data_IF_651413254898
#
_entry.id   IF_651413254898
#
_cell.length_a   1.000
_cell.length_b   1.000
_cell.length_c   1.000
_cell.angle_alpha   90.00
_cell.angle_beta   90.00
_cell.angle_gamma   90.00
#
_symmetry.space_group_name_H-M   'P 1'
#
loop_
_entity.id
_entity.type
_entity.pdbx_description
1 polymer ?
#
# COMPACT_ATOMS: atom_id res chain seq x y z
N UNK A 1 -8.53 -17.66 -0.67
CA UNK A 1 -9.05 -18.15 1.17
C UNK A 1 -8.88 -18.97 1.31
N UNK A 2 -7.87 -18.82 2.88
CA UNK A 2 -7.86 -20.29 3.04
C UNK A 2 -8.15 -20.18 5.29
N UNK A 3 -8.02 -21.39 5.76
CA UNK A 3 -8.44 -21.19 7.13
C UNK A 3 -7.64 -20.35 8.24
N UNK A 4 -8.15 -19.35 8.90
CA UNK A 4 -7.40 -18.25 9.46
C UNK A 4 -8.12 -17.08 8.95
N UNK A 5 -8.13 -17.02 7.67
CA UNK A 5 -8.82 -15.85 7.06
C UNK A 5 -9.83 -15.30 7.78
N UNK A 6 -9.94 -13.65 8.18
CA UNK A 6 -10.82 -13.18 8.22
C UNK A 6 -12.02 -13.20 7.32
N UNK A 7 -13.23 -13.08 7.16
CA UNK A 7 -13.99 -12.70 6.54
C UNK A 7 -15.77 -12.33 6.61
N UNK A 8 -16.10 -11.94 5.74
CA UNK A 8 -17.69 -11.44 5.83
C UNK A 8 -18.70 -12.34 5.09
N UNK A 9 -19.30 -13.52 5.18
CA UNK A 9 -19.97 -13.99 4.75
C UNK A 9 -21.57 -13.51 4.59
N UNK A 10 -21.76 -13.26 3.80
CA UNK A 10 -23.53 -12.84 3.55
C UNK A 10 -24.46 -14.70 3.52
N UNK A 11 -24.98 -14.81 4.46
CA UNK A 11 -26.04 -15.84 3.66
C UNK A 11 -27.55 -15.48 4.54
N UNK A 12 -28.13 -16.37 3.59
CA UNK A 12 -30.11 -16.84 4.77
C UNK A 12 -30.48 -17.23 5.75
N UNK A 13 -30.85 -16.62 6.60
CA UNK A 13 -31.24 -17.17 8.02
C UNK A 13 -32.76 -16.36 8.13
N UNK A 14 -33.44 -17.47 7.51
CA UNK A 14 -35.05 -17.89 6.96
C UNK A 14 -35.50 -16.67 6.25
N UNK A 15 -36.44 -16.27 6.22
CA UNK A 15 -36.58 -14.65 5.38
C UNK A 15 -35.77 -13.55 5.30
N UNK A 16 -34.31 -13.27 6.40
CA UNK A 16 -33.49 -12.56 6.12
C UNK A 16 -32.36 -12.94 5.56
N UNK A 17 -31.84 -11.82 5.08
CA UNK A 17 -29.76 -11.63 4.84
C UNK A 17 -29.38 -11.47 6.42
N UNK A 18 -28.27 -12.29 6.48
CA UNK A 18 -27.50 -12.17 8.02
C UNK A 18 -26.20 -12.17 7.00
N UNK A 19 -25.11 -11.29 7.98
CA UNK A 19 -23.61 -11.29 7.80
C UNK A 19 -22.64 -12.28 8.79
N UNK A 20 -22.24 -13.00 8.91
CA UNK A 20 -21.49 -13.90 9.56
C UNK A 20 -19.58 -12.56 9.46
N UNK A 21 -19.44 -12.21 10.23
CA UNK A 21 -18.19 -11.79 10.50
C UNK A 21 -17.53 -13.00 11.39
N UNK A 22 -16.01 -13.00 10.44
CA UNK A 22 -15.29 -14.41 11.68
C UNK A 22 -14.11 -14.89 10.77
N UNK A 23 -13.38 -16.34 11.46
CA UNK A 23 -12.30 -16.66 10.68
C UNK A 23 -12.72 -17.85 9.88
N UNK A 24 -12.41 -17.98 8.84
CA UNK A 24 -12.55 -18.86 7.89
C UNK A 24 -11.53 -20.54 9.06
N UNK A 25 -12.63 -21.44 9.15
CA UNK A 25 -12.62 -22.63 10.49
C UNK A 25 -11.85 -23.93 8.99
N UNK A 26 -12.55 -24.40 7.44
CA UNK A 26 -12.65 -24.96 6.89
C UNK A 26 -13.69 -24.12 5.54
N UNK A 27 -12.90 -24.84 4.18
CA UNK A 27 -13.74 -24.30 3.17
C UNK A 27 -14.74 -25.35 2.63
N UNK A 28 -14.60 -26.31 2.66
CA UNK A 28 -15.44 -27.74 2.31
C UNK A 28 -15.36 -28.95 3.36
N UNK A 29 -16.71 -28.18 4.25
CA UNK A 29 -17.87 -27.23 4.04
C UNK A 29 -17.03 -26.10 4.51
N UNK A 30 -17.86 -25.01 3.96
CA UNK A 30 -17.28 -23.79 4.56
C UNK A 30 -18.13 -23.33 6.31
N UNK A 31 -16.95 -23.38 7.08
CA UNK A 31 -17.01 -23.16 8.36
C UNK A 31 -16.33 -21.77 8.82
N UNK A 32 -17.45 -20.94 9.57
CA UNK A 32 -16.39 -19.28 10.12
C UNK A 32 -17.18 -19.27 11.74
N UNK A 33 -15.73 -19.60 12.00
CA UNK A 33 -15.97 -19.21 13.55
C UNK A 33 -16.02 -17.45 13.43
N UNK A 34 -17.41 -17.16 14.42
CA UNK A 34 -17.68 -15.69 14.61
C UNK A 34 -16.30 -15.13 15.31
N UNK A 35 -16.10 -13.48 15.05
CA UNK A 35 -14.98 -12.56 15.98
C UNK A 35 -15.59 -12.19 16.90
N UNK A 36 -14.21 -11.91 17.91
CA UNK A 36 -14.83 -10.89 19.33
C UNK A 36 -14.72 -9.48 18.58
N UNK A 37 -14.90 -8.67 19.55
CA UNK A 37 -14.98 -7.11 19.21
C UNK A 37 -13.27 -6.97 18.92
N UNK A 38 -13.17 -5.90 17.83
CA UNK A 38 -12.05 -5.65 17.04
C UNK A 38 -11.60 -6.99 15.72
N UNK A 39 -12.05 -7.60 15.70
CA UNK A 39 -11.35 -8.31 14.85
C UNK A 39 -10.74 -9.73 15.16
N UNK A 40 -10.40 -10.07 16.28
CA UNK A 40 -9.69 -11.06 16.61
C UNK A 40 -10.28 -12.44 16.50
N UNK A 41 -9.62 -13.44 16.97
CA UNK A 41 -10.33 -14.39 17.12
C UNK A 41 -11.16 -14.65 18.11
N UNK A 42 -12.17 -15.62 18.29
CA UNK A 42 -12.73 -15.85 19.34
C UNK A 42 -13.24 -17.34 19.48
N UNK A 43 -13.43 -17.75 20.48
CA UNK A 43 -13.71 -19.14 21.14
C UNK A 43 -15.17 -19.29 21.34
N UNK A 44 -15.87 -18.77 20.13
CA UNK A 44 -17.45 -18.76 20.20
C UNK A 44 -17.86 -20.41 19.10
N UNK A 45 -18.65 -20.82 19.40
CA UNK A 45 -19.16 -21.95 18.29
C UNK A 45 -18.78 -22.11 16.99
N UNK A 46 -18.18 -22.40 15.85
CA UNK A 46 -18.26 -22.09 14.74
C UNK A 46 -19.29 -22.87 13.67
N UNK A 47 -20.12 -21.75 12.93
CA UNK A 47 -20.92 -21.81 12.10
C UNK A 47 -20.59 -22.27 10.55
N UNK A 48 -21.08 -23.38 10.81
CA UNK A 48 -21.45 -24.04 9.42
C UNK A 48 -22.48 -23.21 8.23
N UNK A 49 -21.65 -22.69 6.85
CA UNK A 49 -22.67 -22.22 6.16
C UNK A 49 -22.31 -22.74 4.97
N UNK A 50 -23.99 -23.62 4.41
CA UNK A 50 -24.20 -24.42 3.38
C UNK A 50 -24.05 -23.22 2.21
N UNK A 51 -24.82 -22.83 2.04
CA UNK A 51 -25.44 -21.33 0.87
C UNK A 51 -24.71 -20.20 1.27
N UNK A 52 -24.04 -19.80 1.36
CA UNK A 52 -23.06 -18.29 0.88
C UNK A 52 -23.22 -17.47 -0.16
N UNK A 53 -24.06 -16.52 0.22
CA UNK A 53 -24.52 -15.57 -1.27
C UNK A 53 -23.09 -14.77 -1.22
N UNK A 54 -22.42 -14.57 -0.14
CA UNK A 54 -21.45 -13.67 -0.66
C UNK A 54 -20.21 -14.08 0.32
N UNK A 55 -18.82 -13.86 -0.37
CA UNK A 55 -18.17 -14.51 0.52
C UNK A 55 -16.89 -13.52 0.83
N UNK A 56 -16.47 -12.28 1.56
CA UNK A 56 -15.37 -11.28 1.00
C UNK A 56 -14.25 -11.85 2.06
N UNK A 57 -13.21 -11.74 1.99
CA UNK A 57 -11.96 -11.80 2.46
C UNK A 57 -11.86 -10.42 3.30
N UNK A 58 -11.67 -9.89 4.70
CA UNK A 58 -11.43 -8.59 5.40
C UNK A 58 -10.25 -8.96 5.89
N UNK A 59 -9.84 -7.72 6.37
CA UNK A 59 -7.93 -7.31 6.96
C UNK A 59 -8.40 -8.25 7.81
N UNK A 60 -6.96 -8.69 8.85
CA UNK A 60 -7.33 -9.72 9.49
C UNK A 60 -7.23 -8.89 11.12
N UNK A 61 -7.27 -7.67 11.49
CA UNK A 61 -7.82 -6.77 12.22
C UNK A 61 -8.77 -5.64 11.90
N UNK A 62 -9.36 -5.04 12.57
CA UNK A 62 -10.47 -4.24 12.27
C UNK A 62 -9.49 -2.84 11.58
N UNK A 63 -9.96 -2.05 10.76
CA UNK A 63 -9.07 -1.24 10.05
C UNK A 63 -9.92 0.43 10.42
N UNK A 64 -9.76 1.54 11.16
CA UNK A 64 -10.41 2.54 10.86
C UNK A 64 -10.13 3.42 9.90
N UNK A 65 -11.00 4.25 10.12
CA UNK A 65 -10.73 5.84 8.91
C UNK A 65 -9.35 6.47 9.60
N UNK A 66 -9.18 6.47 10.52
CA UNK A 66 -7.58 6.79 11.49
C UNK A 66 -6.89 6.02 10.77
N UNK A 67 -6.34 4.85 10.84
CA UNK A 67 -5.30 4.49 9.96
C UNK A 67 -5.00 3.93 9.05
N UNK A 68 -6.56 4.15 8.03
CA UNK A 68 -6.24 4.65 7.03
C UNK A 68 -5.66 5.80 6.74
N UNK A 69 -5.88 7.30 6.92
CA UNK A 69 -5.41 8.00 7.11
C UNK A 69 -4.04 8.19 7.82
N UNK A 70 -3.89 7.42 8.59
CA UNK A 70 -2.33 7.30 9.25
C UNK A 70 -1.56 6.88 7.75
N UNK A 71 -1.84 5.95 7.52
CA UNK A 71 -0.90 4.87 6.37
C UNK A 71 -0.35 5.95 5.23
N UNK A 72 -1.53 6.65 4.87
CA UNK A 72 -1.58 7.82 3.83
C UNK A 72 -0.70 8.74 3.56
N UNK A 73 -1.10 9.12 5.18
CA UNK A 73 -0.29 10.53 5.51
C UNK A 73 1.23 9.61 5.41
N UNK A 74 1.61 8.79 5.77
CA UNK A 74 3.27 8.45 5.63
C UNK A 74 3.24 8.23 4.08
N UNK A 75 2.80 7.71 3.65
CA UNK A 75 2.90 7.36 2.18
C UNK A 75 2.98 9.12 1.36
N UNK A 76 2.17 9.77 1.49
CA UNK A 76 2.38 11.12 1.34
C UNK A 76 3.39 12.00 1.34
N UNK A 77 3.84 11.57 2.54
CA UNK A 77 5.56 12.28 3.16
C UNK A 77 6.57 11.49 2.51
N UNK A 78 6.79 10.15 1.92
CA UNK A 78 7.57 9.50 1.49
C UNK A 78 7.93 9.97 -0.04
N UNK A 79 6.66 10.15 -0.50
CA UNK A 79 6.24 10.63 -2.09
C UNK A 79 5.70 12.52 -2.16
N UNK A 80 6.78 13.43 -1.12
CA UNK A 80 6.09 14.96 -1.02
C UNK A 80 5.58 15.64 -2.57
N UNK A 81 6.43 15.11 -3.67
CA UNK A 81 6.04 16.16 -4.62
C UNK A 81 6.86 17.31 -4.76
N UNK A 82 7.30 17.65 -5.89
CA UNK A 82 7.84 19.41 -6.06
C UNK A 82 6.56 19.85 -5.37
N UNK A 83 5.87 19.99 -5.71
CA UNK A 83 4.89 21.09 -5.35
C UNK A 83 3.34 20.83 -4.20
N UNK A 84 3.05 21.01 -3.35
CA UNK A 84 2.14 20.33 -2.47
C UNK A 84 1.24 21.94 -2.34
N UNK A 85 -0.25 21.41 -1.54
CA UNK A 85 -0.68 22.78 -1.27
C UNK A 85 -2.44 21.55 -0.11
N UNK A 86 -2.12 21.85 0.73
CA UNK A 86 -4.09 21.93 1.51
C UNK A 86 -5.10 22.41 1.08
N UNK A 87 -5.92 21.67 0.41
CA UNK A 87 -7.33 22.23 0.19
C UNK A 87 -7.97 21.46 1.12
N UNK A 88 -9.30 22.13 2.23
CA UNK A 88 -9.61 21.62 3.21
C UNK A 88 -8.99 20.52 4.24
N UNK A 89 -9.06 19.23 3.40
CA UNK A 89 -8.67 17.67 4.41
C UNK A 89 -8.06 17.34 3.25
N UNK A 90 -7.43 17.65 1.96
CA UNK A 90 -6.86 17.16 0.88
C UNK A 90 -5.77 17.41 0.37
N UNK A 91 -4.60 16.67 0.53
CA UNK A 91 -3.08 17.05 0.50
C UNK A 91 -2.70 16.69 -1.04
N UNK A 92 -2.83 17.99 -2.06
CA UNK A 92 -2.76 17.96 -3.05
C UNK A 92 -1.21 18.23 -3.72
N UNK A 93 -0.34 16.84 -4.02
CA UNK A 93 0.53 17.27 -4.24
C UNK A 93 0.97 16.75 -6.01
N UNK A 94 1.75 17.52 -6.42
CA UNK A 94 2.84 17.65 -7.65
C UNK A 94 3.33 17.06 -7.83
N UNK A 95 4.19 16.22 -8.99
CA UNK A 95 5.47 15.74 -9.16
C UNK A 95 5.50 15.63 -10.45
N UNK A 96 6.17 14.35 -11.10
CA UNK A 96 6.29 14.03 -12.01
C UNK A 96 5.23 12.89 -12.65
N UNK A 97 4.78 13.41 -13.77
CA UNK A 97 3.49 13.13 -14.23
C UNK A 97 3.53 11.43 -14.77
N UNK A 98 4.56 11.07 -14.69
CA UNK A 98 4.55 9.43 -14.39
C UNK A 98 4.52 8.93 -13.24
N UNK A 99 4.44 9.61 -12.31
CA UNK A 99 4.46 8.87 -10.87
C UNK A 99 3.51 9.54 -10.20
N UNK A 100 2.10 8.48 -9.86
CA UNK A 100 0.88 8.58 -9.34
C UNK A 100 1.24 8.68 -8.06
N UNK A 101 2.39 8.27 -7.31
CA UNK A 101 3.02 8.29 -6.16
C UNK A 101 3.43 9.61 -5.46
N UNK A 102 3.57 10.39 -6.53
CA UNK A 102 4.35 11.79 -6.14
C UNK A 102 2.85 13.17 -6.54
N UNK A 103 2.07 12.41 -7.77
CA UNK A 103 1.10 13.35 -8.23
C UNK A 103 -0.42 12.89 -7.78
N UNK A 104 -0.59 13.31 -6.92
CA UNK A 104 -2.59 12.96 -6.63
C UNK A 104 -2.62 13.70 -5.26
N UNK A 105 -3.84 13.98 -5.12
CA UNK A 105 -4.87 14.65 -3.90
C UNK A 105 -5.17 13.50 -3.10
N UNK A 106 -5.02 13.69 -1.80
CA UNK A 106 -4.96 12.48 -0.51
C UNK A 106 -5.56 12.67 0.20
N UNK A 107 -6.69 12.27 0.68
CA UNK A 107 -7.76 12.74 2.15
C UNK A 107 -6.77 12.65 3.27
N UNK A 108 -5.65 13.45 3.40
CA UNK A 108 -5.64 12.90 4.97
C UNK A 108 -5.76 13.63 5.93
N UNK A 109 -6.30 14.93 6.04
CA UNK A 109 -6.72 15.58 7.23
C UNK A 109 -7.80 14.91 7.70
N UNK A 110 -8.11 15.69 8.84
CA UNK A 110 -9.83 14.59 9.86
C UNK A 110 -10.71 13.96 9.55
N UNK A 111 -11.33 15.43 9.10
CA UNK A 111 -12.70 15.75 8.29
C UNK A 111 -12.58 15.07 7.08
N UNK A 112 -11.77 15.00 6.20
CA UNK A 112 -11.42 14.05 4.97
C UNK A 112 -12.08 13.08 5.16
N UNK A 113 -13.13 13.24 3.82
CA UNK A 113 -14.34 12.00 3.66
C UNK A 113 -15.88 12.29 4.60
N UNK A 114 -15.62 13.37 5.14
CA UNK A 114 -16.62 13.67 5.94
C UNK A 114 -17.56 15.40 4.97
N UNK A 115 -16.37 16.26 4.53
CA UNK A 115 -17.19 17.56 3.81
C UNK A 115 -17.01 17.11 2.02
N UNK A 116 -17.49 17.92 1.30
CA UNK A 116 -17.64 18.26 -0.20
C UNK A 116 -16.09 17.89 -0.34
N UNK A 117 -15.56 16.90 -1.34
CA UNK A 117 -14.05 17.41 -2.06
C UNK A 117 -14.02 18.89 -2.63
N UNK A 118 -12.71 19.52 -2.50
CA UNK A 118 -12.70 20.82 -2.84
C UNK A 118 -11.96 20.45 -4.19
N UNK A 119 -12.72 19.64 -5.54
CA UNK A 119 -12.19 19.54 -6.53
C UNK A 119 -12.06 20.38 -7.32
N UNK A 120 -12.64 21.40 -7.68
CA UNK A 120 -12.34 22.89 -8.70
C UNK A 120 -10.53 23.42 -8.03
N UNK A 121 -10.65 23.39 -7.17
CA UNK A 121 -9.08 23.53 -6.09
C UNK A 121 -8.40 22.54 -6.86
N UNK A 122 -8.39 21.43 -5.99
CA UNK A 122 -7.67 20.48 -6.57
C UNK A 122 -7.26 20.56 -8.15
N UNK A 123 -8.37 20.79 -9.00
CA UNK A 123 -8.02 20.52 -10.79
C UNK A 123 -7.46 21.63 -11.04
N UNK A 124 -7.71 23.11 -10.38
CA UNK A 124 -7.03 24.44 -10.27
C UNK A 124 -5.35 24.33 -11.07
N UNK A 125 -4.70 23.53 -9.62
CA UNK A 125 -3.84 23.21 -8.58
C UNK A 125 -3.12 22.82 -9.95
N UNK A 126 -3.45 21.26 -10.59
CA UNK A 126 -2.61 21.00 -11.33
C UNK A 126 -3.44 21.07 -12.62
N UNK A 127 -4.22 22.11 -13.38
CA UNK A 127 -4.00 22.51 -14.73
C UNK A 127 -3.10 24.03 -14.26
N UNK A 128 -2.83 24.87 -14.08
CA UNK A 128 -1.71 25.76 -13.41
C UNK A 128 -0.26 24.98 -14.07
N UNK A 129 -0.25 23.88 -13.70
CA UNK A 129 1.56 22.97 -13.78
C UNK A 129 1.45 22.25 -14.96
N UNK A 130 0.03 22.44 -16.47
CA UNK A 130 0.57 21.67 -16.93
C UNK A 130 -0.11 20.20 -16.53
N UNK A 131 -0.46 19.63 -15.81
CA UNK A 131 -0.70 18.52 -15.24
C UNK A 131 -1.69 17.65 -15.13
N UNK A 132 -1.84 16.35 -14.96
CA UNK A 132 -3.51 15.93 -15.23
C UNK A 132 -4.06 15.70 -13.97
N UNK A 133 -4.58 16.25 -13.25
CA UNK A 133 -5.19 15.83 -12.13
C UNK A 133 -5.60 15.03 -11.41
N UNK A 134 -5.28 14.24 -10.61
CA UNK A 134 -5.29 13.23 -9.95
C UNK A 134 -5.62 12.92 -8.61
N UNK A 135 -7.33 12.21 -8.22
CA UNK A 135 -7.13 12.22 -6.80
C UNK A 135 -6.50 10.62 -6.39
N UNK A 136 -6.49 10.22 -4.75
CA UNK A 136 -5.74 8.95 -4.04
C UNK A 136 -7.62 8.45 -3.53
N UNK A 137 -8.19 8.08 -3.87
CA UNK A 137 -9.34 7.42 -3.51
C UNK A 137 -9.04 6.13 -2.81
N UNK A 138 -8.57 6.28 -1.18
CA UNK A 138 -9.11 4.84 -0.51
C UNK A 138 -10.56 4.80 0.09
N UNK A 139 -10.98 3.54 0.14
CA UNK A 139 -12.41 2.80 -0.01
C UNK A 139 -13.24 3.78 0.81
N UNK A 140 -12.84 3.47 2.19
CA UNK A 140 -13.78 4.03 3.34
C UNK A 140 -13.70 5.59 2.79
N UNK A 141 -12.87 6.58 3.08
CA UNK A 141 -12.45 7.91 3.61
C UNK A 141 -12.76 8.42 1.80
N UNK A 142 -12.55 7.98 0.94
CA UNK A 142 -12.26 8.47 -0.28
C UNK A 142 -13.96 8.08 -1.09
N UNK A 143 -14.90 7.58 -0.63
CA UNK A 143 -16.26 7.67 -0.97
C UNK A 143 -16.95 8.91 -1.21
N UNK A 144 -16.88 9.96 -0.61
CA UNK A 144 -17.40 11.42 -1.58
C UNK A 144 -16.59 12.02 -2.47
N UNK A 145 -15.15 11.47 -2.61
CA UNK A 145 -14.36 11.62 -4.29
C UNK A 145 -14.97 11.05 -5.41
N UNK A 146 -14.95 9.31 -4.76
CA UNK A 146 -15.82 8.86 -6.00
C UNK A 146 -17.42 9.26 -6.40
N UNK A 147 -18.20 9.58 -5.41
CA UNK A 147 -19.71 10.53 -5.75
C UNK A 147 -19.09 11.49 -6.51
N UNK A 148 -18.36 12.70 -6.09
CA UNK A 148 -17.81 13.47 -7.06
C UNK A 148 -17.98 13.57 -8.05
N UNK A 149 -16.62 12.66 -8.63
CA UNK A 149 -16.76 12.18 -9.81
C UNK A 149 -17.40 11.13 -10.61
N UNK A 150 -18.34 10.27 -10.33
CA UNK A 150 -19.61 9.77 -10.25
C UNK A 150 -20.29 10.16 -12.06
N UNK A 151 -20.71 9.48 -13.10
CA UNK A 151 -20.81 10.09 -14.51
C UNK A 151 -20.07 11.20 -14.90
N UNK A 152 -18.91 11.56 -14.64
CA UNK A 152 -18.45 12.09 -15.29
C UNK A 152 -17.25 11.70 -16.39
N UNK A 153 -17.52 12.06 -17.72
CA UNK A 153 -16.46 10.89 -18.82
C UNK A 153 -14.94 11.73 -18.96
N UNK A 154 -15.13 12.72 -18.29
CA UNK A 154 -13.28 13.22 -18.63
C UNK A 154 -12.63 12.75 -16.76
N UNK A 155 -13.54 11.80 -16.10
CA UNK A 155 -12.46 11.22 -14.99
C UNK A 155 -12.28 9.42 -15.25
N UNK A 156 -11.53 9.08 -15.29
CA UNK A 156 -10.80 7.97 -15.49
C UNK A 156 -10.39 6.91 -14.37
N UNK A 157 -10.65 5.87 -13.84
CA UNK A 157 -10.25 5.37 -12.21
C UNK A 157 -9.47 3.93 -12.91
N UNK A 158 -8.51 4.11 -12.22
CA UNK A 158 -7.13 3.65 -11.95
C UNK A 158 -7.55 1.79 -11.44
N UNK A 159 -6.51 0.94 -12.11
CA UNK A 159 -6.61 -0.71 -11.33
C UNK A 159 -6.65 -0.38 -9.72
N UNK A 160 -7.17 -1.34 -9.12
CA UNK A 160 -6.88 -1.53 -7.23
C UNK A 160 -5.89 -1.53 -6.93
N UNK A 161 -5.26 -1.03 -6.10
CA UNK A 161 -3.95 -1.16 -4.82
C UNK A 161 -4.89 -1.59 -3.88
N UNK A 162 -3.78 -2.78 -3.56
CA UNK A 162 -3.96 -3.70 -1.81
C UNK A 162 -2.87 -2.72 -1.27
N UNK A 163 -3.15 -2.04 -0.29
CA UNK A 163 -2.42 -1.59 0.88
C UNK A 163 -2.66 -2.63 2.18
N UNK A 164 -1.32 -2.92 1.80
CA UNK A 164 -0.74 -4.13 2.88
C UNK A 164 -0.01 -2.85 4.28
N UNK A 165 0.05 -3.76 5.78
CA UNK A 165 0.83 -3.38 6.60
C UNK A 165 1.65 -4.63 7.26
N UNK A 166 1.95 -4.41 8.30
CA UNK A 166 2.76 -5.15 9.19
C UNK A 166 3.23 -4.72 10.72
N UNK A 167 3.03 -4.91 12.12
CA UNK A 167 3.99 -4.31 12.66
C UNK A 167 5.17 -5.40 12.71
N UNK A 168 6.21 -3.91 13.14
CA UNK A 168 8.08 -4.38 13.41
C UNK A 168 8.13 -4.63 14.75
N UNK A 169 7.46 -5.04 15.54
CA UNK A 169 7.03 -5.61 16.96
C UNK A 169 7.94 -6.88 16.74
N UNK A 170 7.32 -7.76 16.13
CA UNK A 170 7.72 -9.02 16.35
C UNK A 170 8.08 -9.68 14.94
N UNK A 171 9.22 -8.65 14.24
CA UNK A 171 10.31 -9.35 13.00
C UNK A 171 10.92 -10.52 13.46
N UNK A 172 11.28 -11.83 12.78
CA UNK A 172 11.92 -12.61 13.02
C UNK A 172 12.91 -12.28 12.72
N UNK A 173 14.20 -13.27 13.31
CA UNK A 173 15.97 -12.29 13.12
C UNK A 173 15.79 -13.04 11.67
N UNK A 174 16.81 -11.87 10.93
CA UNK A 174 16.58 -12.41 9.62
C UNK A 174 17.59 -13.12 9.07
N UNK A 175 17.31 -14.33 8.63
CA UNK A 175 18.08 -15.49 8.05
C UNK A 175 18.93 -15.21 7.22
N UNK A 176 20.68 -15.28 7.54
CA UNK A 176 21.55 -14.88 6.51
C UNK A 176 21.88 -14.88 5.17
N UNK A 177 21.97 -13.68 4.65
CA UNK A 177 22.31 -14.09 3.01
C UNK A 177 23.00 -14.94 2.56
N UNK A 178 22.24 -15.74 1.65
CA UNK A 178 23.62 -16.82 1.03
C UNK A 178 24.72 -16.15 0.81
N UNK A 179 25.92 -17.17 0.97
CA UNK A 179 27.24 -15.74 1.19
C UNK A 179 27.93 -15.74 -0.56
N UNK A 180 27.31 -15.96 -1.22
CA UNK A 180 26.95 -15.77 -3.08
C UNK A 180 26.42 -14.38 -2.94
N UNK A 181 25.59 -13.96 -1.92
CA UNK A 181 24.91 -12.26 -2.11
C UNK A 181 25.13 -11.25 -0.98
N UNK A 182 25.65 -10.08 -1.63
CA UNK A 182 26.10 -9.03 -0.70
C UNK A 182 25.16 -8.26 -0.51
N UNK A 183 24.38 -7.90 0.65
CA UNK A 183 23.51 -6.38 1.31
C UNK A 183 23.81 -5.57 1.31
N UNK A 184 23.42 -4.69 0.63
CA UNK A 184 23.59 -3.03 1.23
C UNK A 184 22.34 -2.68 1.23
N UNK A 185 22.52 -0.91 2.28
CA UNK A 185 21.25 0.24 1.84
C UNK A 185 22.46 1.25 1.91
N UNK A 186 22.46 2.46 1.16
CA UNK A 186 22.70 3.47 1.17
C UNK A 186 21.56 4.99 1.01
N UNK A 187 22.14 5.85 1.56
CA UNK A 187 21.33 6.55 1.79
C UNK A 187 20.56 7.46 0.49
N UNK A 188 21.22 7.02 -0.77
CA UNK A 188 21.15 7.71 -2.00
C UNK A 188 21.31 6.04 -3.42
N UNK A 189 20.54 6.32 -4.19
CA UNK A 189 20.20 5.33 -4.85
C UNK A 189 21.88 5.63 -6.27
N UNK A 190 22.15 4.90 -6.66
CA UNK A 190 23.63 5.05 -7.75
C UNK A 190 22.73 5.11 -9.48
N UNK A 191 23.65 5.24 -10.68
CA UNK A 191 23.24 4.65 -11.78
C UNK A 191 22.36 2.99 -12.02
N UNK A 192 23.89 1.87 -11.04
CA UNK A 192 23.38 0.97 -11.47
C UNK A 192 21.30 0.11 -10.70
N UNK A 193 21.34 1.27 -9.31
CA UNK A 193 20.01 0.89 -8.52
C UNK A 193 19.34 1.61 -9.74
N UNK A 194 19.21 2.80 -10.02
CA UNK A 194 18.25 3.21 -10.82
C UNK A 194 18.29 2.47 -12.28
N UNK A 195 19.06 2.33 -13.06
CA UNK A 195 18.30 1.32 -13.94
C UNK A 195 17.82 0.08 -14.08
N UNK A 196 17.68 -0.52 -12.72
CA UNK A 196 17.09 -1.66 -12.52
C UNK A 196 15.60 -1.43 -12.20
N UNK A 197 15.45 -0.27 -11.79
CA UNK A 197 14.06 0.07 -11.45
C UNK A 197 12.90 0.50 -12.54
N UNK A 198 11.83 -0.16 -12.33
CA UNK A 198 10.31 -0.46 -13.44
C UNK A 198 9.68 0.57 -12.64
N UNK A 199 8.67 1.36 -13.24
CA UNK A 199 7.10 1.39 -12.58
C UNK A 199 6.26 1.01 -13.51
N UNK A 200 5.47 -0.06 -12.93
CA UNK A 200 4.22 -1.12 -13.62
C UNK A 200 4.97 -1.79 -14.43
N UNK A 201 6.54 -2.40 -14.34
CA UNK A 201 6.71 -2.70 -16.03
C UNK A 201 7.31 -1.51 -16.64
N UNK A 202 7.33 -0.37 -16.31
CA UNK A 202 7.98 0.88 -17.55
C UNK A 202 8.99 1.49 -17.13
N UNK A 203 10.14 1.48 -17.56
CA UNK A 203 10.67 2.40 -16.92
C UNK A 203 10.40 3.94 -16.87
N UNK A 204 10.94 4.64 -16.01
CA UNK A 204 10.86 5.36 -15.41
C UNK A 204 11.28 7.01 -16.35
N UNK A 205 10.70 8.22 -16.55
CA UNK A 205 11.42 9.09 -17.22
C UNK A 205 12.92 9.78 -16.43
N UNK A 206 13.79 10.46 -16.74
CA UNK A 206 15.34 10.81 -16.10
C UNK A 206 14.19 11.77 -14.73
N UNK A 207 13.36 12.52 -14.59
CA UNK A 207 12.81 13.36 -13.79
C UNK A 207 12.02 12.69 -12.78
N UNK A 208 11.21 11.70 -13.27
CA UNK A 208 10.56 11.07 -11.95
C UNK A 208 11.38 9.97 -11.56
N UNK A 209 12.85 9.35 -12.00
CA UNK A 209 13.92 8.39 -10.97
C UNK A 209 14.92 9.63 -10.17
N UNK A 210 15.26 10.74 -10.30
CA UNK A 210 15.55 12.07 -9.61
C UNK A 210 14.65 12.02 -8.59
N UNK A 211 13.41 12.32 -8.84
CA UNK A 211 12.67 12.34 -7.54
C UNK A 211 12.26 11.18 -6.46
N UNK A 212 13.06 10.20 -6.47
CA UNK A 212 12.69 9.26 -5.79
C UNK A 212 13.82 9.54 -4.43
N UNK A 213 15.06 9.99 -5.17
CA UNK A 213 16.24 10.30 -4.70
C UNK A 213 15.58 11.77 -3.92
N UNK A 214 14.83 12.61 -4.38
CA UNK A 214 15.01 13.67 -3.48
C UNK A 214 14.39 13.40 -1.83
N UNK A 215 14.73 14.81 -1.12
CA UNK A 215 14.87 15.08 0.18
C UNK A 215 13.24 15.00 0.41
N UNK A 216 13.30 13.70 1.82
CA UNK A 216 12.24 13.94 2.24
C UNK A 216 12.07 14.18 4.01
N UNK A 217 11.39 14.75 4.71
CA UNK A 217 10.74 15.18 5.89
C UNK A 217 10.71 13.46 6.45
N UNK A 218 12.21 13.00 6.46
CA UNK A 218 12.10 11.48 6.90
C UNK A 218 13.60 10.72 6.64
N UNK A 219 13.29 9.68 6.17
CA UNK A 219 15.14 8.81 5.94
C UNK A 219 14.40 8.15 4.62
N UNK A 220 15.52 7.88 3.74
CA UNK A 220 15.18 6.99 2.54
C UNK A 220 16.88 6.09 2.73
N UNK A 221 16.51 5.35 2.28
CA UNK A 221 17.32 3.63 2.33
C UNK A 221 17.03 3.09 0.78
N UNK A 222 18.41 2.75 0.10
CA UNK A 222 18.46 2.30 -1.18
C UNK A 222 19.30 1.16 -1.23
N UNK A 223 18.14 0.10 -0.56
CA UNK A 223 18.44 -1.36 -0.35
C UNK A 223 19.31 -2.18 -1.62
N UNK A 224 20.38 -2.99 -1.75
CA UNK A 224 20.10 -3.44 -3.10
C UNK A 224 21.06 -5.36 -2.28
N UNK A 225 20.81 -5.84 -3.81
CA UNK A 225 21.68 -7.18 -3.85
C UNK A 225 22.61 -7.34 -4.81
N UNK A 226 23.86 -7.74 -4.49
CA UNK A 226 24.92 -7.67 -5.41
C UNK A 226 25.07 -9.23 -6.09
N UNK A 227 25.31 -9.53 -6.77
CA UNK A 227 25.73 -10.84 -7.26
C UNK A 227 27.07 -11.19 -8.03
N UNK A 228 28.45 -11.72 -7.94
CA UNK A 228 29.64 -11.19 -8.65
C UNK A 228 30.29 -9.62 -8.76
N UNK A 229 29.74 -9.20 -7.98
CA UNK A 229 30.00 -7.79 -8.50
C UNK A 229 29.03 -6.59 -9.16
N UNK A 230 27.81 -7.70 -9.43
CA UNK A 230 26.46 -7.00 -10.36
C UNK A 230 25.34 -6.69 -9.28
N UNK A 231 24.45 -5.72 -9.64
CA UNK A 231 23.13 -5.38 -9.12
C UNK A 231 21.96 -6.31 -9.91
N UNK A 232 21.29 -6.97 -8.70
CA UNK A 232 20.85 -7.89 -9.20
C UNK A 232 19.22 -8.10 -8.92
N UNK A 233 18.92 -7.11 -7.38
CA UNK A 233 17.94 -6.90 -6.97
C UNK A 233 17.64 -5.41 -6.37
N UNK A 234 16.61 -4.81 -6.18
CA UNK A 234 16.48 -3.56 -5.74
C UNK A 234 15.75 -3.32 -4.58
N UNK A 235 15.43 -2.19 -3.57
CA UNK A 235 14.47 -2.10 -3.24
C UNK A 235 14.38 -0.39 -2.37
N UNK A 236 13.55 0.30 -2.36
CA UNK A 236 13.41 1.57 -1.47
C UNK A 236 12.53 1.29 -0.09
N UNK A 237 13.37 1.92 0.53
CA UNK A 237 12.87 2.57 2.00
C UNK A 237 12.61 4.00 2.36
N UNK A 238 11.02 3.97 3.02
CA UNK A 238 10.92 5.38 3.67
C UNK A 238 11.30 5.35 5.05
N UNK A 239 11.27 5.76 6.23
CA UNK A 239 11.11 6.17 7.73
C UNK A 239 10.24 7.37 7.23
N UNK A 240 9.09 7.43 7.51
CA UNK A 240 7.81 8.79 7.59
C UNK A 240 7.14 8.71 8.36
N UNK A 241 6.73 9.37 9.35
CA UNK A 241 5.44 9.46 10.54
C UNK A 241 4.46 9.88 9.58
N UNK A 242 3.36 9.31 10.83
CA UNK A 242 2.11 9.72 10.74
C UNK A 242 1.46 11.16 12.08
N UNK A 243 0.13 11.49 11.71
CA UNK A 243 0.11 12.62 12.45
C UNK A 243 -0.83 11.83 14.12
N UNK A 244 -0.80 10.29 14.11
CA UNK A 244 -1.28 9.79 15.27
C UNK A 244 -0.23 9.28 16.06
N UNK A 245 1.45 9.86 15.34
CA UNK A 245 2.46 9.48 16.78
C UNK A 245 3.50 8.03 15.89
N UNK A 246 2.43 7.17 14.80
CA UNK A 246 3.15 5.99 14.41
C UNK A 246 4.57 6.25 13.43
N UNK A 247 5.48 5.40 13.40
CA UNK A 247 6.77 5.37 12.16
C UNK A 247 6.39 4.86 11.69
N UNK A 248 6.74 5.02 10.19
CA UNK A 248 6.39 3.52 9.44
C UNK A 248 7.50 3.51 8.28
N UNK A 249 8.13 2.06 7.97
CA UNK A 249 8.95 1.64 6.76
C UNK A 249 7.88 1.92 6.00
N UNK A 250 8.13 2.76 4.54
CA UNK A 250 7.47 2.75 3.50
C UNK A 250 8.08 1.46 2.58
N UNK A 251 7.75 -0.05 2.33
CA UNK A 251 8.49 -0.46 1.40
C UNK A 251 8.26 -0.59 0.09
N UNK A 252 8.74 0.08 -0.87
CA UNK A 252 8.52 0.46 -2.38
C UNK A 252 9.78 -0.34 -3.39
N UNK A 253 9.71 0.06 -4.48
CA UNK A 253 10.53 -0.22 -5.76
C UNK A 253 11.18 -1.39 -5.76
N UNK A 254 10.40 -2.66 -5.66
CA UNK A 254 10.96 -3.94 -5.12
C UNK A 254 11.53 -4.87 -6.58
N UNK A 255 12.17 -4.87 -6.93
CA UNK A 255 12.62 -5.59 -8.63
C UNK A 255 13.75 -6.39 -8.40
N UNK A 256 13.84 -7.72 -8.86
CA UNK A 256 14.72 -8.94 -9.02
C UNK A 256 15.05 -9.58 -10.73
N UNK A 257 16.42 -9.21 -10.83
CA UNK A 257 16.63 -9.22 -12.25
C UNK A 257 15.72 -10.25 -13.01
N UNK A 258 15.33 -10.71 -13.77
CA UNK A 258 14.64 -12.16 -14.46
C UNK A 258 14.95 -13.19 -14.55
N UNK A 259 16.48 -13.46 -14.56
CA UNK A 259 17.65 -14.26 -14.37
C UNK A 259 17.40 -15.27 -12.81
N UNK A 260 17.08 -14.25 -11.94
CA UNK A 260 17.67 -14.36 -10.37
C UNK A 260 16.46 -14.54 -10.12
N UNK A 261 15.35 -14.25 -10.61
CA UNK A 261 13.80 -14.53 -10.02
C UNK A 261 13.53 -15.81 -9.17
N UNK A 262 12.47 -16.08 -8.54
CA UNK A 262 11.76 -17.45 -7.79
C UNK A 262 13.59 -17.87 -7.23
N UNK A 263 14.24 -17.41 -6.85
CA UNK A 263 15.50 -17.99 -5.82
C UNK A 263 14.95 -17.33 -4.27
N UNK A 264 13.98 -16.49 -3.96
CA UNK A 264 13.84 -15.59 -2.59
C UNK A 264 14.64 -14.81 -2.21
N UNK A 265 15.18 -14.20 -3.50
CA UNK A 265 15.96 -12.70 -3.46
C UNK A 265 14.79 -11.47 -3.09
N UNK A 266 13.46 -11.32 -3.44
CA UNK A 266 13.12 -10.26 -2.84
C UNK A 266 12.33 -11.10 -1.95
N UNK A 267 12.17 -12.08 -1.19
CA UNK A 267 11.89 -12.24 0.56
C UNK A 267 13.23 -11.86 1.41
N UNK A 268 14.30 -11.94 0.78
CA UNK A 268 15.52 -11.46 1.35
C UNK A 268 15.70 -10.25 1.56
N UNK A 269 15.65 -9.34 0.38
CA UNK A 269 15.37 -7.86 0.58
C UNK A 269 14.14 -7.35 1.27
N UNK A 270 13.37 -7.81 1.07
CA UNK A 270 12.27 -7.53 2.26
C UNK A 270 12.45 -7.74 3.92
N UNK A 271 12.94 -8.60 3.75
CA UNK A 271 13.30 -8.97 5.76
C UNK A 271 14.43 -8.11 5.78
N UNK A 272 15.68 -7.98 5.42
CA UNK A 272 16.60 -6.37 5.64
C UNK A 272 16.14 -5.43 5.24
N UNK A 273 15.17 -5.20 4.81
CA UNK A 273 14.38 -3.75 4.69
C UNK A 273 13.60 -3.68 5.77
N UNK A 274 13.20 -4.63 6.11
CA UNK A 274 11.94 -4.68 7.82
C UNK A 274 13.72 -4.38 8.97
N UNK A 275 14.19 -5.51 8.94
CA UNK A 275 15.49 -4.90 9.96
C UNK A 275 15.51 -3.67 9.85
N UNK A 276 16.10 -2.76 8.54
CA UNK A 276 16.62 -1.80 8.81
C UNK A 276 15.58 -0.52 9.06
N UNK A 277 14.28 -0.75 8.49
CA UNK A 277 13.43 0.10 9.02
C UNK A 277 13.01 0.28 10.57
N UNK A 278 12.90 -0.93 10.95
CA UNK A 278 13.12 -1.23 12.97
C UNK A 278 14.17 -0.54 13.04
N UNK A 279 15.60 -1.10 12.84
CA UNK A 279 16.90 0.33 13.35
C UNK A 279 16.69 1.17 13.23
N UNK A 280 16.19 2.14 12.72
CA UNK A 280 15.83 3.43 12.63
C UNK A 280 14.22 3.92 12.64
N UNK A 281 13.49 3.03 13.72
CA UNK A 281 12.08 3.86 14.51
C UNK A 281 11.41 3.62 14.11
N UNK A 282 10.86 2.83 12.91
CA UNK A 282 9.53 2.12 12.59
C UNK A 282 8.82 1.56 13.18
N UNK A 283 7.95 1.50 13.85
CA UNK A 283 6.94 0.67 14.20
C UNK A 283 6.35 -0.08 13.64
N UNK A 284 5.67 0.44 12.38
CA UNK A 284 5.41 -0.25 11.60
C UNK A 284 5.54 -0.44 10.14
N UNK A 285 5.46 -1.11 9.19
CA UNK A 285 5.24 -1.11 8.11
C UNK A 285 4.45 -1.14 6.90
N UNK A 286 4.62 -0.51 5.73
CA UNK A 286 3.35 -0.27 5.00
C UNK A 286 4.22 -0.78 3.07
N UNK A 287 3.37 -1.33 2.33
CA UNK A 287 3.39 -0.90 0.80
C UNK A 287 2.14 -0.91 0.58
N UNK A 288 2.28 -0.75 -0.98
CA UNK A 288 1.66 -0.42 -2.06
C UNK A 288 1.41 -1.75 -3.20
N UNK A 289 0.22 -2.32 -3.51
CA UNK A 289 0.54 -3.52 -5.06
C UNK A 289 -0.40 -3.65 -5.33
N UNK A 290 -0.28 -3.45 -6.70
CA UNK A 290 -1.80 -4.12 -7.68
C UNK A 290 -2.68 -5.10 -6.99
N UNK A 291 -3.41 -5.20 -7.21
CA UNK A 291 -4.18 -6.27 -7.00
C UNK A 291 -4.36 -7.62 -7.52
N UNK A 292 -3.95 -7.79 -8.72
CA UNK A 292 -3.48 -8.12 -9.87
C UNK A 292 -2.16 -8.98 -9.64
N UNK A 293 -1.41 -8.43 -9.11
CA UNK A 293 -0.28 -8.72 -8.44
C UNK A 293 0.02 -10.05 -7.58
N UNK A 294 -0.45 -11.48 -8.15
CA UNK A 294 -0.51 -12.16 -7.08
C UNK A 294 1.01 -13.10 -6.29
N UNK A 295 2.03 -12.91 -7.21
CA UNK A 295 3.27 -13.01 -7.02
C UNK A 295 3.86 -12.01 -6.14
N UNK A 296 3.65 -10.63 -6.28
CA UNK A 296 4.13 -9.37 -4.94
C UNK A 296 2.77 -9.76 -3.43
N UNK A 297 1.97 -9.94 -3.99
CA UNK A 297 1.07 -10.06 -2.65
C UNK A 297 1.54 -11.37 -2.07
N UNK A 298 2.11 -12.41 -2.17
CA UNK A 298 2.24 -13.89 -2.27
C UNK A 298 3.69 -14.29 -1.14
N UNK A 299 4.48 -12.87 -2.28
CA UNK A 299 5.74 -12.51 -1.16
C UNK A 299 5.59 -11.43 -0.05
N UNK A 300 4.82 -10.70 0.13
CA UNK A 300 4.57 -9.67 0.81
C UNK A 300 3.52 -10.46 2.37
N UNK A 301 3.02 -11.73 1.88
CA UNK A 301 2.23 -12.07 2.91
C UNK A 301 3.02 -13.08 3.73
N UNK A 302 4.59 -13.76 2.81
CA UNK A 302 5.39 -14.46 3.53
C UNK A 302 6.32 -13.67 4.54
N UNK A 303 6.38 -12.36 4.20
CA UNK A 303 7.50 -11.43 5.11
C UNK A 303 6.03 -11.40 6.45
N UNK A 304 4.99 -11.30 6.38
CA UNK A 304 3.91 -11.17 7.22
C UNK A 304 3.46 -9.55 7.08
N UNK A 305 3.14 -9.58 6.20
CA UNK A 305 2.05 -8.30 5.53
C UNK A 305 0.61 -8.50 5.59
N UNK A 306 -0.21 -7.81 5.97
CA UNK A 306 -1.77 -8.31 5.57
C UNK A 306 -2.24 -7.10 5.01
N UNK A 307 -3.59 -7.49 4.80
CA UNK A 307 -4.26 -6.16 3.94
C UNK A 307 -4.61 -5.74 4.28
N UNK A 308 -4.53 -4.60 4.85
CA UNK A 308 -4.79 -3.27 5.31
C UNK A 308 -6.66 -2.12 4.74
N UNK A 309 -6.12 -2.33 3.72
CA UNK A 309 -7.22 -1.24 2.88
C UNK A 309 -6.82 -1.39 1.46
N UNK A 310 -7.74 -0.75 0.74
CA UNK A 310 -7.63 -0.83 -0.47
C UNK A 310 -8.04 0.88 -1.25
N UNK A 311 -7.06 1.01 -2.13
CA UNK A 311 -7.44 2.34 -3.11
C UNK A 311 -7.36 2.27 -4.30
N UNK A 312 -7.54 3.30 -5.21
CA UNK A 312 -7.45 3.59 -6.68
C UNK A 312 -6.91 5.03 -6.57
N UNK A 313 -6.45 5.24 -7.84
CA UNK A 313 -6.18 6.50 -8.33
C UNK A 313 -7.64 6.67 -9.71
N UNK A 314 -8.08 8.04 -9.60
CA UNK A 314 -8.68 8.54 -10.75
C UNK A 314 -8.03 9.70 -11.01
N UNK A 315 -7.96 9.43 -12.74
CA UNK A 315 -7.30 10.71 -13.19
C UNK A 315 -8.59 11.53 -14.19
N UNK A 316 -8.52 12.63 -14.39
CA UNK A 316 -8.93 13.56 -14.87
C UNK A 316 -8.04 14.44 -16.12
N UNK A 317 -8.41 14.04 -17.11
CA UNK A 317 -7.68 14.63 -18.54
C UNK A 317 -8.66 16.00 -18.80
N UNK A 318 -7.37 16.99 -18.23
CA UNK A 318 -8.20 18.10 -18.61
C UNK A 318 -8.37 19.03 -19.54
N UNK A 319 -7.81 18.66 -20.78
CA UNK A 319 -8.24 18.49 -22.28
C UNK A 319 -6.89 19.34 -22.79
#
# INVERSE_FOLDING_TARGET
MKPGDRVVVRRRAGSHLTDVIGHVVSLDPLVVRPQKVGGLPSEAEAIRIDDPLVVRRMSPRRVRNSDIRAVETAYARAFPGQSRMLFDDWLTRAGSDIAERSNSATPIGHSGGLRPVPLDQIVEFYRERGLPAQLLIPERIGAPALRAIEGRPEWSLGPEIVVMTRSLSDLPEPAPAPSEFEFRIDPRPDADWLAMYHFRGQPLPPEALAELADEIEGTLGFGRLTHQGETVAVTRGTITGSDDGRVWLGYSAVEVAPEFRRRGLGTQLGAEMLAWGQSHGATDAYLQVLASNDAGIGLYTKLGFVEHHRHRYARCDLG
#
